data_IF_038313235873
#
_entry.id   IF_038313235873
#
_cell.length_a   1.000
_cell.length_b   1.000
_cell.length_c   1.000
_cell.angle_alpha   90.00
_cell.angle_beta   90.00
_cell.angle_gamma   90.00
#
_symmetry.space_group_name_H-M   'P 1'
#
loop_
_entity.id
_entity.type
_entity.pdbx_description
1 polymer ?
#
# COMPACT_ATOMS: atom_id res chain seq x y z
N UNK A 1 -72.37 14.20 -29.30
CA UNK A 1 -72.74 14.76 -28.45
C UNK A 1 -73.69 13.70 -27.47
N UNK A 2 -72.78 12.79 -26.40
CA UNK A 2 -72.69 12.13 -25.04
C UNK A 2 -72.16 12.18 -24.02
N UNK A 3 -71.83 13.36 -22.98
CA UNK A 3 -71.24 13.71 -22.40
C UNK A 3 -71.99 12.39 -20.97
N UNK A 4 -71.57 11.60 -20.56
CA UNK A 4 -71.28 11.01 -19.26
C UNK A 4 -70.23 11.11 -18.38
N UNK A 5 -70.43 11.70 -16.72
CA UNK A 5 -69.44 12.49 -15.95
C UNK A 5 -69.31 10.82 -15.29
N UNK A 6 -68.34 10.99 -14.29
CA UNK A 6 -67.62 10.03 -13.13
C UNK A 6 -66.18 9.77 -13.29
N UNK A 7 -65.29 9.40 -12.13
CA UNK A 7 -65.26 10.05 -11.08
C UNK A 7 -64.24 9.98 -10.58
N UNK A 8 -63.84 11.00 -9.59
CA UNK A 8 -62.14 10.72 -8.80
C UNK A 8 -61.70 10.00 -8.69
N UNK A 9 -60.60 10.16 -9.40
CA UNK A 9 -59.59 8.42 -8.29
C UNK A 9 -58.71 9.15 -8.04
N UNK A 10 -58.11 9.54 -7.25
CA UNK A 10 -56.66 10.19 -6.51
C UNK A 10 -55.45 9.38 -5.97
N UNK A 11 -54.89 8.99 -7.03
CA UNK A 11 -54.00 7.73 -6.66
C UNK A 11 -52.46 8.70 -6.11
N UNK A 12 -52.30 8.98 -4.93
CA UNK A 12 -51.89 9.00 -4.05
C UNK A 12 -50.75 7.47 -4.31
N UNK A 13 -49.31 7.48 -4.59
CA UNK A 13 -48.06 7.29 -3.33
C UNK A 13 -47.06 7.59 -3.83
N UNK A 14 -45.80 7.88 -2.90
CA UNK A 14 -45.00 8.37 -2.95
C UNK A 14 -43.89 7.71 -3.71
N UNK A 15 -42.55 8.12 -4.31
CA UNK A 15 -41.48 7.59 -4.60
C UNK A 15 -40.48 7.65 -3.59
N UNK A 16 -40.43 6.11 -2.51
CA UNK A 16 -39.28 6.24 -1.85
C UNK A 16 -38.43 5.60 -2.30
N UNK A 17 -37.13 6.75 -2.62
CA UNK A 17 -35.80 6.45 -3.42
C UNK A 17 -35.17 6.13 -1.94
N UNK A 18 -35.09 4.97 -1.74
CA UNK A 18 -34.31 4.99 -0.25
C UNK A 18 -32.69 4.05 -1.09
N UNK A 19 -31.92 5.68 -0.90
CA UNK A 19 -30.45 6.10 -0.77
C UNK A 19 -30.31 4.86 -0.25
N UNK A 20 -29.45 3.79 -0.88
CA UNK A 20 -28.46 3.00 -0.46
C UNK A 20 -27.79 3.86 -0.30
N UNK A 21 -27.20 4.38 1.37
CA UNK A 21 -25.96 5.07 1.20
C UNK A 21 -24.97 3.69 1.59
N UNK A 22 -23.72 3.71 0.30
CA UNK A 22 -22.80 3.45 0.57
C UNK A 22 -22.10 3.96 1.56
N UNK A 23 -21.64 2.88 2.60
CA UNK A 23 -21.35 3.20 3.92
C UNK A 23 -19.81 3.41 3.04
N UNK A 24 -18.96 4.34 2.88
CA UNK A 24 -17.77 4.45 2.54
C UNK A 24 -16.91 4.09 3.70
N UNK A 25 -16.82 2.49 4.01
CA UNK A 25 -15.34 2.36 4.86
C UNK A 25 -14.35 2.58 4.32
N UNK A 26 -14.07 4.34 5.45
CA UNK A 26 -13.27 4.75 5.48
C UNK A 26 -11.73 3.40 5.47
N UNK A 27 -11.25 2.54 4.38
CA UNK A 27 -9.85 1.76 4.58
C UNK A 27 -8.94 2.65 5.66
N UNK A 28 -8.87 2.67 6.94
CA UNK A 28 -7.74 3.22 7.02
C UNK A 28 -6.50 2.32 6.67
N UNK A 29 -5.97 3.26 5.87
CA UNK A 29 -4.92 2.62 5.13
C UNK A 29 -3.50 2.38 6.12
N UNK A 30 -3.26 1.10 6.85
CA UNK A 30 -2.11 0.93 7.50
C UNK A 30 -0.80 1.67 7.51
N UNK A 31 0.07 2.31 7.29
CA UNK A 31 1.02 2.73 7.00
C UNK A 31 2.16 2.09 7.60
N UNK A 32 2.86 0.97 7.12
CA UNK A 32 3.69 -0.41 7.54
C UNK A 32 4.98 0.99 7.50
N UNK A 33 5.43 0.82 8.62
CA UNK A 33 6.72 1.59 9.10
C UNK A 33 7.79 0.40 9.47
N UNK A 34 9.08 0.47 8.68
CA UNK A 34 10.01 -0.44 9.13
C UNK A 34 11.24 0.04 9.20
N UNK A 35 12.57 -0.60 9.93
CA UNK A 35 13.77 0.03 9.51
C UNK A 35 14.68 -1.05 8.80
N UNK A 36 15.88 -0.20 8.08
CA UNK A 36 16.82 -0.80 7.87
C UNK A 36 17.93 -0.26 7.94
N UNK A 37 19.02 -1.21 8.41
CA UNK A 37 20.17 -1.31 9.30
C UNK A 37 20.93 -1.77 8.04
N UNK A 38 22.19 -0.72 7.77
CA UNK A 38 23.14 -1.13 6.78
C UNK A 38 24.42 -1.27 7.81
N UNK A 39 24.47 -2.88 7.95
CA UNK A 39 25.92 -3.55 8.74
C UNK A 39 27.03 -3.93 8.38
N UNK A 40 27.04 -3.63 6.53
CA UNK A 40 28.34 -3.65 5.88
C UNK A 40 29.17 -2.44 6.30
N UNK A 41 30.24 -2.22 5.36
CA UNK A 41 31.58 -1.23 5.03
C UNK A 41 31.26 -0.39 3.98
N UNK A 42 30.15 -0.91 3.41
CA UNK A 42 29.67 0.04 1.86
C UNK A 42 28.69 0.58 2.70
N UNK A 43 28.31 1.97 1.73
CA UNK A 43 27.06 2.77 1.60
C UNK A 43 25.96 1.92 0.98
N UNK A 44 24.66 1.95 1.53
CA UNK A 44 23.79 1.61 0.73
C UNK A 44 22.62 2.74 -0.08
N UNK A 45 22.90 2.58 -1.53
CA UNK A 45 22.51 3.41 -2.26
C UNK A 45 20.86 3.00 -2.66
N UNK A 46 20.27 2.18 -2.53
CA UNK A 46 19.38 1.56 -3.01
C UNK A 46 18.34 0.03 -2.17
N UNK A 47 17.10 0.74 -1.69
CA UNK A 47 16.84 -0.67 -1.70
C UNK A 47 15.90 -1.07 -2.81
N UNK A 48 15.62 -2.40 -3.00
CA UNK A 48 14.98 -2.80 -4.28
C UNK A 48 13.95 -3.89 -3.61
N UNK A 49 12.62 -4.15 -3.74
CA UNK A 49 11.51 -4.88 -3.38
C UNK A 49 10.69 -5.72 -4.36
N UNK A 50 10.35 -6.90 -4.74
CA UNK A 50 9.67 -7.66 -5.47
C UNK A 50 8.41 -8.59 -4.59
N UNK A 51 7.82 -8.90 -5.34
CA UNK A 51 6.86 -10.18 -5.18
C UNK A 51 7.19 -11.22 -5.92
N UNK A 52 8.08 -11.05 -6.93
CA UNK A 52 8.09 -12.27 -7.79
C UNK A 52 9.79 -12.22 -8.16
N UNK A 53 10.66 -11.19 -7.59
CA UNK A 53 12.18 -11.61 -7.93
C UNK A 53 12.63 -11.01 -9.36
N UNK A 54 11.39 -10.80 -9.72
CA UNK A 54 12.11 -10.57 -11.60
C UNK A 54 11.81 -9.09 -11.28
N UNK A 55 10.53 -8.41 -11.41
CA UNK A 55 10.17 -7.19 -11.01
C UNK A 55 10.41 -6.19 -10.19
N UNK A 56 11.36 -5.24 -10.22
CA UNK A 56 11.46 -4.50 -8.56
C UNK A 56 11.44 -2.87 -8.62
N UNK A 57 10.70 -2.91 -7.80
CA UNK A 57 10.52 -1.55 -7.07
C UNK A 57 11.65 -1.09 -6.22
N UNK A 58 11.58 -0.15 -5.79
CA UNK A 58 12.74 0.30 -5.16
C UNK A 58 11.79 1.64 -3.97
N UNK A 59 12.51 1.39 -2.43
CA UNK A 59 12.35 2.51 -1.69
C UNK A 59 13.03 3.79 -1.73
N UNK A 60 12.26 4.93 -1.72
CA UNK A 60 13.09 6.29 -1.51
C UNK A 60 13.97 6.27 -0.44
N UNK A 61 15.31 6.06 -0.55
CA UNK A 61 16.13 6.24 1.08
C UNK A 61 17.03 7.53 0.74
N UNK A 62 16.71 8.54 0.13
CA UNK A 62 17.27 9.55 -0.33
C UNK A 62 18.88 9.62 -0.51
N UNK A 63 19.98 10.06 0.79
CA UNK A 63 21.16 10.36 0.07
C UNK A 63 21.62 8.72 0.06
N UNK A 64 21.31 7.70 0.57
CA UNK A 64 21.31 6.20 0.74
C UNK A 64 21.59 6.14 2.68
N UNK A 65 22.24 5.12 3.10
CA UNK A 65 22.32 4.38 4.45
C UNK A 65 23.72 4.02 4.37
N UNK A 66 24.20 5.17 4.92
CA UNK A 66 26.28 4.74 5.52
C UNK A 66 25.90 3.60 6.00
N UNK A 67 27.41 3.13 6.52
CA UNK A 67 27.67 1.98 7.25
C UNK A 67 27.59 2.40 8.59
N UNK A 68 26.88 1.17 9.47
CA UNK A 68 26.60 1.08 11.00
C UNK A 68 25.23 2.29 10.76
N UNK A 69 24.48 2.70 10.07
CA UNK A 69 23.46 3.57 10.28
C UNK A 69 22.33 2.84 10.18
N UNK A 70 21.07 3.07 10.79
CA UNK A 70 20.03 2.57 10.88
C UNK A 70 18.65 3.88 9.76
N UNK A 71 17.75 3.93 9.17
CA UNK A 71 16.89 4.90 8.56
C UNK A 71 15.08 4.00 8.91
N UNK A 72 14.44 5.02 9.44
CA UNK A 72 12.92 4.54 8.97
C UNK A 72 12.61 4.99 8.09
N UNK A 73 11.79 3.96 7.21
CA UNK A 73 10.95 3.63 6.03
C UNK A 73 9.78 3.13 5.84
N UNK A 74 8.80 3.70 4.93
CA UNK A 74 7.74 3.89 4.97
C UNK A 74 6.65 2.91 3.93
N UNK A 75 5.97 1.80 4.14
CA UNK A 75 5.77 1.31 2.88
C UNK A 75 3.90 2.05 2.18
N UNK A 76 4.53 2.77 1.11
CA UNK A 76 3.64 3.40 0.81
C UNK A 76 2.12 3.17 0.73
N UNK A 77 0.99 3.82 1.32
CA UNK A 77 -0.53 2.71 1.30
C UNK A 77 -1.01 2.72 0.19
N UNK A 78 -0.45 3.10 -1.45
CA UNK A 78 -0.60 2.60 -2.53
C UNK A 78 -0.37 1.08 -2.79
N UNK A 79 0.61 0.65 -2.03
CA UNK A 79 0.91 -0.34 -2.72
C UNK A 79 0.49 -1.27 -1.50
N UNK A 80 -0.59 -0.78 -0.53
CA UNK A 80 -1.57 -1.79 0.08
C UNK A 80 -2.29 -3.25 -0.37
N UNK A 81 -2.31 -3.42 -1.45
CA UNK A 81 -3.11 -4.28 -2.46
C UNK A 81 -2.14 -5.30 -3.08
N UNK A 82 -0.56 -5.36 -2.70
CA UNK A 82 0.55 -6.17 -2.87
C UNK A 82 0.71 -7.33 -2.08
N UNK A 83 1.36 -8.37 -1.85
CA UNK A 83 1.65 -9.15 -0.97
C UNK A 83 2.30 -9.04 0.24
N UNK A 84 1.73 -9.55 1.28
CA UNK A 84 3.01 -8.75 2.24
C UNK A 84 4.10 -9.87 2.37
N UNK A 85 3.99 -10.69 2.07
CA UNK A 85 5.40 -11.20 1.35
C UNK A 85 6.33 -10.74 0.58
N UNK A 86 7.68 -10.19 0.84
CA UNK A 86 8.28 -9.74 -0.14
C UNK A 86 9.21 -9.76 -0.58
N UNK A 87 10.22 -9.43 -1.65
CA UNK A 87 11.62 -9.96 -1.81
C UNK A 87 12.44 -8.78 -1.86
N UNK A 88 13.94 -8.49 -0.60
CA UNK A 88 14.04 -7.28 -0.33
C UNK A 88 15.63 -7.71 -0.85
N UNK A 89 16.53 -6.64 -1.50
CA UNK A 89 17.65 -6.27 -1.77
C UNK A 89 18.63 -5.41 -1.70
N UNK A 90 19.70 -5.01 -1.55
CA UNK A 90 20.26 -3.62 -1.24
C UNK A 90 20.99 -3.52 -2.67
N UNK A 91 21.46 -2.54 -2.79
CA UNK A 91 22.55 -2.09 -4.12
C UNK A 91 23.51 -1.23 -3.40
N UNK A 92 24.73 -1.71 -3.45
CA UNK A 92 25.83 -0.79 -2.81
C UNK A 92 26.67 0.20 -3.37
N UNK A 93 26.96 1.09 -2.57
CA UNK A 93 27.95 2.39 -3.05
C UNK A 93 29.19 1.41 -4.75
N UNK A 94 29.46 0.47 -4.49
CA UNK A 94 30.27 -0.15 -4.37
C UNK A 94 30.20 -0.61 -6.19
N UNK A 95 28.66 -0.94 -6.34
CA UNK A 95 28.08 -1.30 -7.31
C UNK A 95 27.45 -2.86 -7.50
N UNK A 96 28.15 -3.50 -6.50
CA UNK A 96 27.94 -4.76 -5.97
C UNK A 96 26.15 -4.83 -5.44
N UNK A 97 25.22 -5.84 -4.94
CA UNK A 97 23.87 -6.09 -4.54
C UNK A 97 23.43 -7.21 -3.87
N UNK A 98 23.07 -7.17 -2.73
CA UNK A 98 22.88 -8.06 -1.85
C UNK A 98 22.10 -9.16 -2.16
N UNK A 99 22.24 -10.41 -1.54
CA UNK A 99 21.86 -11.66 -1.98
C UNK A 99 20.14 -11.24 -1.15
N UNK A 100 19.09 -11.38 -2.35
CA UNK A 100 17.33 -11.31 -2.06
C UNK A 100 17.04 -12.84 -0.90
N UNK A 101 16.87 -11.39 0.26
CA UNK A 101 15.67 -12.39 1.61
C UNK A 101 14.18 -11.98 1.38
N UNK A 102 12.87 -12.62 2.03
CA UNK A 102 12.03 -12.55 1.75
C UNK A 102 11.61 -12.07 3.14
N UNK A 103 10.54 -10.97 3.40
CA UNK A 103 10.10 -10.54 4.71
C UNK A 103 9.04 -10.56 4.53
N UNK A 104 7.80 -10.35 5.73
CA UNK A 104 6.48 -10.07 5.85
C UNK A 104 6.81 -8.91 6.03
N UNK A 105 5.86 -8.02 5.50
CA UNK A 105 5.50 -6.35 6.12
C UNK A 105 4.45 -6.24 6.34
N UNK A 106 3.56 -6.95 6.67
CA UNK A 106 2.45 -7.10 7.47
C UNK A 106 2.74 -7.34 8.52
N UNK A 107 3.82 -7.72 9.23
CA UNK A 107 4.39 -7.58 10.88
C UNK A 107 5.11 -6.16 10.80
N UNK A 108 4.43 -6.13 12.43
CA UNK A 108 4.86 -5.04 13.34
C UNK A 108 6.05 -5.00 13.84
N UNK A 109 6.58 -3.45 13.21
CA UNK A 109 8.08 -3.70 13.75
C UNK A 109 9.45 -4.57 12.73
N UNK A 110 9.20 -4.20 11.55
CA UNK A 110 10.08 -5.08 10.87
C UNK A 110 11.23 -4.70 10.64
N UNK A 111 12.39 -5.21 10.72
CA UNK A 111 13.52 -4.23 10.75
C UNK A 111 14.49 -5.50 9.72
N UNK A 112 14.81 -4.83 8.56
CA UNK A 112 15.96 -5.30 7.65
C UNK A 112 17.45 -4.88 8.25
N UNK A 113 17.93 -6.11 7.89
CA UNK A 113 19.70 -5.83 8.65
C UNK A 113 20.20 -6.80 6.97
N UNK A 114 21.34 -5.33 6.52
CA UNK A 114 22.30 -5.80 5.36
C UNK A 114 23.60 -5.89 5.74
#
# INVERSE_FOLDING_TARGET
>A
MNLNRARLGLFAIAFAVAGNGMVSTAAHANEFSFTATNSTSTAITVILVSENKSDWGYFDIGSGIKPGSTVDLVWDQSTNGESCAQWVKATFADGSESEPAQFDFCESGLELDF
#
